data_IF_403928754797
#
_entry.id   IF_403928754797
#
_cell.length_a   1.000
_cell.length_b   1.000
_cell.length_c   1.000
_cell.angle_alpha   90.00
_cell.angle_beta   90.00
_cell.angle_gamma   90.00
#
_symmetry.space_group_name_H-M   'P 1'
#
loop_
_entity.id
_entity.type
_entity.pdbx_description
1 polymer ?
#
# COMPACT_ATOMS: atom_id res chain seq x y z
N UNK A 1 0.89 22.53 -8.40
CA UNK A 1 0.61 21.72 -6.77
C UNK A 1 -0.16 20.40 -7.19
N UNK A 2 -1.20 20.67 -8.41
CA UNK A 2 -1.81 19.02 -8.64
C UNK A 2 -0.91 18.16 -9.15
N UNK A 3 -0.03 18.45 -10.18
CA UNK A 3 1.04 17.90 -10.85
C UNK A 3 2.01 16.95 -10.11
N UNK A 4 2.34 17.76 -8.86
CA UNK A 4 3.46 17.54 -8.21
C UNK A 4 3.18 16.21 -7.00
N UNK A 5 1.92 16.29 -6.56
CA UNK A 5 0.91 15.53 -5.80
C UNK A 5 0.53 13.90 -6.64
N UNK A 6 -0.28 14.01 -7.63
CA UNK A 6 -0.38 12.87 -8.60
C UNK A 6 1.35 12.04 -8.72
N UNK A 7 2.07 13.13 -9.18
CA UNK A 7 3.43 12.44 -9.22
C UNK A 7 3.94 11.91 -8.08
N UNK A 8 4.19 12.54 -6.86
CA UNK A 8 4.52 11.76 -5.46
C UNK A 8 3.41 10.69 -5.18
N UNK A 9 2.17 10.63 -5.26
CA UNK A 9 1.42 9.54 -4.93
C UNK A 9 1.63 8.66 -6.30
N UNK A 10 1.79 8.71 -6.78
CA UNK A 10 2.26 7.54 -8.22
C UNK A 10 3.52 7.20 -8.14
N UNK A 11 4.42 7.60 -7.77
CA UNK A 11 5.68 7.46 -7.18
C UNK A 11 5.83 6.25 -6.07
N UNK A 12 4.64 6.75 -5.15
CA UNK A 12 5.00 6.13 -3.69
C UNK A 12 3.74 4.67 -3.75
N UNK A 13 2.79 4.94 -4.39
CA UNK A 13 1.98 3.66 -4.30
C UNK A 13 2.48 2.15 -5.45
N UNK A 14 3.46 3.25 -6.55
CA UNK A 14 4.66 1.73 -7.06
C UNK A 14 5.47 1.51 -6.07
N UNK A 15 6.39 2.40 -5.33
CA UNK A 15 7.17 1.54 -4.76
C UNK A 15 6.77 0.71 -3.38
N UNK A 16 5.55 1.02 -3.21
CA UNK A 16 5.07 0.08 -2.14
C UNK A 16 4.61 -1.26 -2.55
N UNK A 17 3.82 -1.04 -4.45
CA UNK A 17 3.35 -2.30 -4.71
C UNK A 17 4.77 -3.56 -4.63
N UNK A 18 5.85 -2.83 -5.23
CA UNK A 18 7.40 -3.09 -5.75
C UNK A 18 7.27 -4.21 -4.32
N UNK A 19 7.29 -3.40 -3.01
CA UNK A 19 7.67 -4.15 -1.82
C UNK A 19 6.86 -5.29 -1.51
N UNK A 20 5.74 -4.80 -1.88
CA UNK A 20 4.77 -5.53 -1.78
C UNK A 20 4.91 -6.82 -2.71
N UNK A 21 5.04 -6.97 -3.00
CA UNK A 21 5.50 -7.92 -4.42
C UNK A 21 7.03 -8.59 -3.68
N UNK A 22 7.72 -8.00 -3.16
CA UNK A 22 8.77 -8.87 -2.88
C UNK A 22 8.55 -9.58 -1.39
N UNK A 23 7.90 -8.64 -0.58
CA UNK A 23 7.67 -9.26 0.44
C UNK A 23 6.39 -10.31 0.88
N UNK A 24 5.83 -10.41 -0.17
CA UNK A 24 5.23 -11.35 -0.48
C UNK A 24 5.47 -13.06 -1.20
N UNK A 25 6.42 -12.29 -2.29
CA UNK A 25 6.87 -13.68 -2.53
C UNK A 25 8.05 -14.20 -2.05
N UNK A 26 8.85 -13.63 -1.00
CA UNK A 26 9.59 -13.80 0.29
C UNK A 26 8.85 -14.79 1.15
N UNK A 27 7.66 -14.05 1.63
CA UNK A 27 7.02 -14.88 2.64
C UNK A 27 6.77 -16.22 2.09
N UNK A 28 6.13 -15.93 1.10
CA UNK A 28 5.75 -17.52 0.19
C UNK A 28 6.72 -18.95 0.12
N UNK A 29 8.17 -18.27 0.30
CA UNK A 29 9.19 -18.75 0.14
C UNK A 29 9.80 -19.24 1.41
N UNK A 30 9.94 -18.51 2.42
CA UNK A 30 10.32 -19.07 3.90
C UNK A 30 9.01 -19.79 4.64
N UNK A 31 7.53 -19.43 4.91
CA UNK A 31 6.93 -19.89 5.57
C UNK A 31 6.53 -21.04 4.58
N UNK A 32 6.73 -21.42 3.23
CA UNK A 32 6.26 -22.43 2.89
C UNK A 32 4.46 -22.56 2.46
N UNK A 33 4.28 -20.97 1.81
CA UNK A 33 2.81 -20.40 1.76
C UNK A 33 2.66 -19.98 0.69
N UNK A 34 2.77 -21.27 -0.52
CA UNK A 34 2.76 -20.58 -1.81
C UNK A 34 1.05 -19.38 -2.49
N UNK A 35 0.02 -19.80 -1.57
CA UNK A 35 -1.12 -19.20 -1.79
C UNK A 35 -0.73 -17.61 -1.66
N UNK A 36 -0.05 -17.03 -0.76
CA UNK A 36 0.44 -15.76 -0.35
C UNK A 36 1.35 -15.03 -2.08
N UNK A 37 1.86 -15.56 -2.65
CA UNK A 37 1.87 -15.18 -4.26
C UNK A 37 0.20 -14.92 -5.27
N UNK A 38 -0.61 -14.56 -4.43
CA UNK A 38 -1.79 -13.82 -5.12
C UNK A 38 -1.74 -13.02 -4.78
N UNK A 39 -1.14 -11.97 -3.84
CA UNK A 39 -1.24 -10.67 -3.94
C UNK A 39 -0.04 -10.40 -4.64
N UNK A 40 0.38 -10.92 -5.87
CA UNK A 40 1.19 -10.36 -6.90
C UNK A 40 0.52 -10.53 -7.80
N UNK A 41 -0.87 -10.99 -7.72
CA UNK A 41 -1.70 -10.80 -9.11
C UNK A 41 -2.84 -9.28 -8.89
N UNK A 42 -2.62 -8.53 -7.46
CA UNK A 42 -2.76 -7.50 -7.22
C UNK A 42 -2.02 -6.52 -7.60
N UNK A 43 -0.98 -6.39 -7.13
CA UNK A 43 0.01 -5.74 -7.00
C UNK A 43 0.68 -5.48 -8.00
N UNK A 44 0.87 -6.26 -9.27
CA UNK A 44 1.84 -6.34 -9.99
C UNK A 44 0.72 -5.20 -11.40
N UNK A 45 -0.61 -5.75 -11.53
CA UNK A 45 -1.44 -5.00 -11.93
C UNK A 45 -1.94 -3.64 -10.95
N UNK A 46 -1.56 -2.94 -10.15
CA UNK A 46 -1.78 -1.98 -9.84
C UNK A 46 -0.57 -1.03 -10.12
N UNK A 47 0.63 -1.61 -10.24
CA UNK A 47 2.31 -0.83 -10.77
C UNK A 47 1.82 -0.86 -12.34
N UNK A 48 1.15 -1.30 -12.94
CA UNK A 48 1.74 -1.38 -14.52
C UNK A 48 0.37 0.03 -14.63
N UNK A 49 -0.81 -0.12 -13.97
CA UNK A 49 -2.03 0.68 -14.40
C UNK A 49 -1.56 2.04 -13.89
N UNK A 50 -0.66 2.25 -12.63
CA UNK A 50 -0.63 3.69 -12.19
C UNK A 50 0.73 4.32 -13.22
N UNK A 51 1.91 2.93 -13.34
CA UNK A 51 2.77 3.05 -14.28
C UNK A 51 2.41 4.53 -15.26
N UNK A 52 1.46 3.24 -16.48
CA UNK A 52 0.55 3.98 -17.18
C UNK A 52 0.07 5.25 -17.49
N UNK A 53 -0.58 5.64 -16.19
CA UNK A 53 -1.55 6.76 -15.55
C UNK A 53 -0.15 7.35 -15.40
N UNK A 54 0.75 7.69 -14.61
CA UNK A 54 1.88 8.68 -14.24
C UNK A 54 2.72 8.85 -15.77
N UNK A 55 2.84 8.01 -16.62
CA UNK A 55 3.50 8.36 -18.16
C UNK A 55 2.40 9.63 -18.60
N UNK A 56 0.87 8.85 -18.25
CA UNK A 56 -0.15 10.07 -19.22
C UNK A 56 -0.09 11.13 -18.72
N UNK A 57 0.05 11.47 -17.45
CA UNK A 57 0.09 12.73 -17.05
C UNK A 57 1.02 13.22 -17.33
N UNK A 58 2.49 12.88 -17.60
CA UNK A 58 3.88 13.66 -17.52
C UNK A 58 3.77 14.20 -19.53
N UNK A 59 2.95 13.28 -20.06
CA UNK A 59 3.04 13.51 -21.65
C UNK A 59 1.77 14.74 -21.74
N UNK A 60 0.97 14.48 -21.34
CA UNK A 60 -0.80 14.81 -21.86
C UNK A 60 -1.47 15.70 -20.81
N UNK A 61 -1.07 15.87 -19.39
CA UNK A 61 -1.36 16.52 -18.85
C UNK A 61 -2.15 15.91 -17.39
N UNK A 62 -2.91 16.46 -16.30
CA UNK A 62 -4.10 15.95 -15.95
C UNK A 62 -5.73 16.53 -16.62
N UNK A 63 -5.98 15.11 -16.35
CA UNK A 63 -7.82 15.50 -16.63
C UNK A 63 -8.74 14.79 -15.78
N UNK A 64 -9.12 15.76 -14.73
CA UNK A 64 -9.03 15.34 -13.65
C UNK A 64 -11.21 14.65 -13.84
N UNK A 65 -11.84 15.22 -14.74
CA UNK A 65 -12.70 14.50 -14.66
C UNK A 65 -13.02 13.45 -15.92
N UNK A 66 -11.96 12.75 -16.53
CA UNK A 66 -11.95 11.19 -16.68
C UNK A 66 -11.86 9.81 -15.80
N UNK A 67 -12.80 9.12 -16.62
CA UNK A 67 -12.85 7.88 -15.99
C UNK A 67 -11.71 7.50 -15.64
N UNK A 68 -10.22 7.06 -16.14
CA UNK A 68 -9.17 7.10 -15.95
C UNK A 68 -8.63 7.22 -14.60
N UNK A 69 -8.60 8.49 -14.35
CA UNK A 69 -8.63 9.50 -13.06
C UNK A 69 -9.57 8.69 -11.98
N UNK A 70 -10.51 8.63 -12.36
CA UNK A 70 -11.48 8.31 -11.15
C UNK A 70 -10.85 6.86 -10.48
N UNK A 71 -10.53 5.57 -11.53
CA UNK A 71 -10.13 4.68 -11.39
C UNK A 71 -8.75 4.79 -10.73
N UNK A 72 -7.81 5.70 -11.12
CA UNK A 72 -6.41 5.92 -10.83
C UNK A 72 -6.71 6.48 -8.99
N UNK A 73 -7.60 6.94 -8.76
CA UNK A 73 -7.70 7.82 -7.07
C UNK A 73 -8.35 6.18 -6.38
N UNK A 74 -9.53 5.48 -6.98
CA UNK A 74 -10.03 4.37 -6.31
C UNK A 74 -9.02 3.30 -5.91
N UNK A 75 -8.13 3.05 -6.84
CA UNK A 75 -6.67 1.98 -6.56
C UNK A 75 -6.02 2.34 -6.35
N UNK A 76 -5.64 3.56 -6.17
CA UNK A 76 -4.42 4.22 -4.59
C UNK A 76 -5.10 4.06 -3.60
N UNK A 77 -6.21 4.41 -3.54
CA UNK A 77 -7.31 4.65 -2.16
C UNK A 77 -6.95 3.09 -1.48
N UNK A 78 -8.00 2.24 -2.12
CA UNK A 78 -7.50 1.06 -1.85
C UNK A 78 -7.25 -0.04 -2.13
N UNK A 79 -6.05 -0.39 -3.06
CA UNK A 79 -5.34 -1.26 -3.22
C UNK A 79 -3.55 -0.74 -2.34
N UNK A 80 -3.67 0.72 -2.51
CA UNK A 80 -1.87 0.77 -2.20
C UNK A 80 -2.45 1.66 -0.43
N UNK A 81 -3.24 2.70 -0.37
CA UNK A 81 -3.23 2.65 1.06
C UNK A 81 -4.18 1.90 2.16
N UNK A 82 -5.04 1.48 1.91
CA UNK A 82 -5.95 0.60 2.81
C UNK A 82 -5.67 -0.45 2.91
N UNK A 83 -5.49 -1.08 1.89
CA UNK A 83 -5.29 -2.65 1.61
C UNK A 83 -4.03 -3.00 2.28
N UNK A 84 -2.81 -2.76 1.05
CA UNK A 84 -1.68 -2.56 1.52
C UNK A 84 -1.01 -1.42 2.30
N UNK A 85 -0.94 -0.45 2.55
CA UNK A 85 -0.47 0.60 3.56
C UNK A 85 -0.95 0.47 4.72
N UNK A 86 -2.59 0.27 5.46
CA UNK A 86 -2.93 0.32 6.67
C UNK A 86 -2.82 -1.13 7.06
N UNK A 87 -3.37 -2.00 6.83
CA UNK A 87 -4.27 -3.22 6.41
C UNK A 87 -2.57 -4.66 6.95
N UNK A 88 -2.28 -4.47 5.77
CA UNK A 88 -0.62 -5.10 5.67
C UNK A 88 0.23 -4.94 6.49
N UNK A 89 0.75 -3.35 5.72
CA UNK A 89 1.87 -2.77 6.52
C UNK A 89 1.65 -2.25 7.69
N UNK A 90 0.63 -1.56 8.41
CA UNK A 90 0.29 -1.25 9.63
C UNK A 90 -0.14 -1.84 10.48
N UNK A 91 -1.49 -2.52 10.44
CA UNK A 91 -1.93 -3.74 11.20
C UNK A 91 -1.24 -4.96 11.40
N UNK A 92 -0.81 -5.56 10.26
CA UNK A 92 -0.04 -6.99 9.82
C UNK A 92 0.97 -6.89 11.03
N UNK A 93 2.18 -5.92 9.83
CA UNK A 93 3.22 -5.77 10.56
C UNK A 93 3.40 -5.22 11.74
N UNK A 94 3.31 -3.86 11.62
CA UNK A 94 3.85 -2.70 12.92
C UNK A 94 2.96 -2.98 13.86
N UNK A 95 1.73 -2.74 13.74
CA UNK A 95 0.90 -3.25 15.23
C UNK A 95 1.01 -4.52 16.03
N UNK A 96 1.28 -5.70 15.34
CA UNK A 96 1.53 -6.72 15.52
C UNK A 96 2.93 -7.06 16.19
N UNK A 97 4.03 -6.42 15.61
CA UNK A 97 5.26 -6.49 16.18
C UNK A 97 4.90 -5.58 17.57
N UNK A 98 4.61 -4.85 17.35
CA UNK A 98 4.79 -4.29 18.74
C UNK A 98 4.11 -4.54 19.81
N UNK A 99 2.80 -5.47 19.72
CA UNK A 99 2.51 -6.16 20.74
C UNK A 99 2.80 -6.81 21.82
N UNK A 100 3.76 -7.60 20.22
CA UNK A 100 4.86 -8.99 20.38
C UNK A 100 5.52 -8.75 21.59
N UNK A 101 6.18 -7.77 20.96
CA UNK A 101 7.96 -7.25 21.49
C UNK A 101 7.27 -6.49 23.24
N UNK A 102 5.75 -6.07 23.41
CA UNK A 102 5.68 -5.31 24.33
C UNK A 102 5.17 -6.57 25.48
N UNK A 103 4.87 -7.74 24.79
CA UNK A 103 4.57 -8.72 25.67
C UNK A 103 3.07 -9.12 25.79
N UNK A 104 2.20 -8.59 24.70
CA UNK A 104 0.95 -8.86 24.79
C UNK A 104 0.57 -10.33 25.00
N UNK A 105 -0.38 -11.12 25.74
CA UNK A 105 -0.75 -12.51 25.71
C UNK A 105 -0.57 -13.13 24.53
N UNK A 106 0.08 -14.45 24.73
CA UNK A 106 -0.59 -15.29 23.32
C UNK A 106 -2.01 -15.36 22.84
N UNK A 107 -3.28 -15.49 23.77
CA UNK A 107 -4.47 -15.55 23.63
C UNK A 107 -4.53 -14.10 23.01
N UNK A 108 -4.25 -12.92 23.07
CA UNK A 108 -4.59 -11.34 22.69
C UNK A 108 -4.01 -11.84 21.22
N UNK A 109 -2.63 -12.43 20.90
CA UNK A 109 -1.93 -12.32 19.75
C UNK A 109 -2.73 -12.90 18.50
N UNK A 110 -3.32 -14.73 19.25
CA UNK A 110 -3.82 -15.26 18.29
C UNK A 110 -5.48 -14.76 17.70
N UNK A 111 -5.90 -13.96 18.84
CA UNK A 111 -7.51 -13.29 18.49
C UNK A 111 -7.15 -12.55 17.61
N UNK A 112 -6.16 -11.42 17.59
CA UNK A 112 -5.73 -10.20 16.76
C UNK A 112 -5.41 -11.22 15.01
N UNK A 113 -4.47 -11.82 15.47
CA UNK A 113 -3.11 -12.31 14.22
C UNK A 113 -3.81 -13.79 14.42
N UNK A 114 -5.09 -14.48 13.65
CA UNK A 114 -5.25 -15.88 13.86
C UNK A 114 -4.01 -16.69 12.91
N UNK A 115 -3.29 -18.06 13.10
CA UNK A 115 -3.30 -18.41 11.93
C UNK A 115 -4.16 -19.25 11.12
N UNK A 116 -4.00 -19.39 9.71
CA UNK A 116 -2.33 -19.51 8.88
C UNK A 116 -2.21 -18.11 8.18
N UNK A 117 -3.17 -17.40 8.29
CA UNK A 117 -3.33 -16.09 7.56
C UNK A 117 -1.81 -15.16 7.99
N UNK A 118 -1.66 -15.14 9.65
CA UNK A 118 -0.86 -14.36 10.08
C UNK A 118 0.09 -15.45 10.98
N UNK A 119 1.33 -14.71 10.74
CA UNK A 119 2.71 -15.30 11.37
C UNK A 119 3.03 -14.89 12.24
N UNK A 120 3.50 -15.10 13.35
CA UNK A 120 3.88 -14.64 14.37
C UNK A 120 5.85 -14.08 14.18
N UNK A 121 5.91 -13.04 14.96
CA UNK A 121 7.30 -12.47 14.06
C UNK A 121 8.56 -13.27 14.69
N UNK A 122 8.99 -13.92 13.57
CA UNK A 122 10.18 -15.24 13.88
C UNK A 122 11.41 -14.97 12.90
N UNK A 123 11.14 -14.73 11.79
CA UNK A 123 11.87 -13.92 10.61
C UNK A 123 11.49 -12.59 10.31
N UNK A 124 13.36 -11.86 10.42
CA UNK A 124 13.67 -10.34 10.70
C UNK A 124 13.24 -10.03 9.12
N UNK A 125 13.55 -10.39 8.06
CA UNK A 125 12.79 -9.79 6.96
C UNK A 125 12.12 -9.63 6.34
N UNK A 126 11.39 -11.01 6.75
CA UNK A 126 9.48 -10.81 6.40
C UNK A 126 9.13 -9.49 7.41
N UNK A 127 9.01 -9.61 8.51
CA UNK A 127 8.86 -8.36 9.40
C UNK A 127 9.25 -6.98 9.07
N UNK A 128 10.46 -6.96 8.93
CA UNK A 128 10.92 -5.71 8.61
C UNK A 128 10.70 -5.10 7.24
N UNK A 129 10.48 -6.34 6.17
CA UNK A 129 9.98 -5.17 5.01
C UNK A 129 8.20 -5.57 4.87
N UNK A 130 7.68 -5.80 5.81
CA UNK A 130 6.42 -5.66 5.94
C UNK A 130 5.76 -4.63 6.85
N UNK A 131 6.73 -4.09 7.99
CA UNK A 131 6.62 -2.84 8.74
C UNK A 131 7.01 -1.64 7.73
N UNK A 132 7.96 -1.89 6.15
CA UNK A 132 8.45 -0.72 5.80
C UNK A 132 7.18 -0.80 4.80
N UNK A 133 6.18 -1.27 4.31
CA UNK A 133 5.09 -1.41 3.72
C UNK A 133 4.20 -0.23 4.60
N UNK A 134 4.15 -0.07 5.65
CA UNK A 134 3.49 0.80 6.47
C UNK A 134 4.29 1.89 6.98
N UNK A 135 5.76 2.23 6.80
CA UNK A 135 6.34 3.18 6.91
C UNK A 135 6.26 4.12 5.61
N UNK A 136 6.04 3.83 4.19
CA UNK A 136 5.82 3.80 2.93
C UNK A 136 4.70 4.71 2.91
N UNK A 137 3.57 4.07 3.23
CA UNK A 137 2.03 4.31 3.46
C UNK A 137 1.77 5.55 4.47
N UNK A 138 2.72 6.02 4.95
CA UNK A 138 2.11 6.94 5.74
C UNK A 138 2.30 8.38 4.92
N UNK A 139 3.77 8.71 4.33
CA UNK A 139 3.96 9.64 2.91
C UNK A 139 2.85 8.90 1.75
N UNK A 140 2.14 7.90 1.33
CA UNK A 140 1.22 7.84 0.61
C UNK A 140 -0.38 8.84 0.97
N UNK A 141 -0.20 8.53 2.07
CA UNK A 141 -1.50 8.68 2.53
C UNK A 141 -1.70 10.53 2.45
N UNK A 142 -0.70 11.14 3.26
CA UNK A 142 -0.85 12.23 3.09
C UNK A 142 -0.60 12.85 1.74
N UNK A 143 0.26 12.50 0.79
CA UNK A 143 0.07 12.72 -0.37
C UNK A 143 -1.08 12.83 -1.07
N UNK A 144 -1.85 11.73 -0.72
CA UNK A 144 -3.37 11.37 -1.47
C UNK A 144 -4.51 12.29 -0.89
N UNK A 145 -3.97 12.35 0.67
CA UNK A 145 -5.07 13.58 1.27
C UNK A 145 -4.98 15.16 0.75
N UNK A 146 -3.82 15.08 0.66
CA UNK A 146 -3.25 16.88 -0.16
C UNK A 146 -3.90 16.54 -1.89
N UNK A 147 -3.54 15.50 -2.40
CA UNK A 147 -4.43 15.44 -3.68
C UNK A 147 -6.21 15.72 -4.35
N UNK A 148 -6.58 14.75 -2.80
CA UNK A 148 -7.62 15.05 -2.86
C UNK A 148 -8.57 17.06 -2.30
N UNK A 149 -8.12 17.00 -1.46
CA UNK A 149 -8.25 18.71 -1.21
C UNK A 149 -7.58 19.63 -2.23
N UNK A 150 -7.02 19.01 -2.52
CA UNK A 150 -6.54 20.43 -3.76
C UNK A 150 -7.42 20.09 -5.32
N UNK A 151 -8.23 18.92 -5.24
CA UNK A 151 -9.61 18.51 -6.12
C UNK A 151 -10.62 19.29 -5.79
N UNK A 152 -10.74 19.42 -4.47
CA UNK A 152 -11.95 20.07 -3.81
C UNK A 152 -12.05 21.45 -4.42
N UNK A 153 -10.51 22.25 -3.75
CA UNK A 153 -10.37 23.29 -3.66
C UNK A 153 -10.73 23.79 -5.24
N UNK A 154 -9.94 22.94 -5.99
CA UNK A 154 -10.05 23.46 -7.83
C UNK A 154 -11.44 23.63 -8.66
N UNK A 155 -12.54 23.10 -7.96
CA UNK A 155 -13.95 22.59 -8.36
C UNK A 155 -14.56 23.80 -7.72
N UNK A 156 -14.25 24.46 -6.74
CA UNK A 156 -14.73 25.20 -6.33
C UNK A 156 -14.43 26.74 -6.96
N UNK A 157 -13.45 27.11 -7.80
CA UNK A 157 -13.09 28.13 -8.09
C UNK A 157 -13.84 28.36 -10.00
N UNK A 158 -14.48 27.33 -10.27
CA UNK A 158 -14.95 27.25 -11.56
C UNK A 158 -16.41 26.97 -11.22
#
# INVERSE_FOLDING_TARGET
MMKQEVTTVSRLSVALMVLTSIHHAYGAIIYNTPWRLHILMISVPVIIFTGVFYYRVLKKGIRTRSVFFGVYLVLTLVASVALIGLFEGVYNHLLKNALFYTGASHQILIALFPPPTYEMPNDFWFEFTGVLQGIVAIPLTLSFVRLIRGLWVGDRKD
#
